data_IF_433362772152
#
_entry.id   IF_433362772152
#
_cell.length_a   1.000
_cell.length_b   1.000
_cell.length_c   1.000
_cell.angle_alpha   90.00
_cell.angle_beta   90.00
_cell.angle_gamma   90.00
#
_symmetry.space_group_name_H-M   'P 1'
#
loop_
_entity.id
_entity.type
_entity.pdbx_description
1 polymer ?
#
# COMPACT_ATOMS: atom_id res chain seq x y z
N UNK A 1 -11.36 13.72 -7.46
CA UNK A 1 -11.09 12.49 -6.73
C UNK A 1 -11.88 12.06 -6.33
N UNK A 2 -11.50 10.46 -6.03
CA UNK A 2 -12.31 9.81 -5.42
C UNK A 2 -11.79 9.06 -4.21
N UNK A 3 -12.38 9.38 -3.23
CA UNK A 3 -11.87 8.56 -2.08
C UNK A 3 -11.66 7.34 -2.12
N UNK A 4 -9.81 6.56 -2.00
CA UNK A 4 -10.17 5.19 -2.10
C UNK A 4 -10.56 4.62 -0.99
N UNK A 5 -9.96 3.36 -0.98
CA UNK A 5 -10.07 2.19 0.24
C UNK A 5 -9.34 2.46 1.17
N UNK A 6 -9.23 1.60 2.44
CA UNK A 6 -8.57 1.40 3.50
C UNK A 6 -6.94 0.72 2.64
N UNK A 7 -5.72 1.60 2.97
CA UNK A 7 -4.80 0.76 2.60
C UNK A 7 -3.95 -0.53 2.94
N UNK A 8 -4.50 -0.75 4.31
CA UNK A 8 -4.36 -2.02 5.15
C UNK A 8 -5.31 -3.00 4.84
N UNK A 9 -6.48 -3.29 4.67
CA UNK A 9 -7.52 -3.99 4.25
C UNK A 9 -8.16 -4.24 3.09
N UNK A 10 -8.00 -2.86 2.84
CA UNK A 10 -8.94 -2.35 1.36
C UNK A 10 -10.51 -2.34 1.27
N UNK A 11 -11.22 -1.93 2.57
CA UNK A 11 -12.07 -1.75 3.14
C UNK A 11 -12.31 -0.38 2.65
N UNK A 12 -14.10 0.19 3.07
CA UNK A 12 -14.15 0.92 2.63
C UNK A 12 -14.09 2.18 3.87
N UNK A 13 -13.83 3.25 3.19
CA UNK A 13 -13.25 4.90 3.97
C UNK A 13 -14.43 5.40 3.81
N UNK A 14 -14.78 6.31 4.37
CA UNK A 14 -15.44 7.43 4.88
C UNK A 14 -14.87 8.62 5.46
N UNK A 15 -15.76 9.91 5.08
CA UNK A 15 -15.11 10.80 5.55
C UNK A 15 -16.22 11.20 7.24
N UNK A 16 -15.36 11.40 8.23
CA UNK A 16 -15.62 11.52 9.69
C UNK A 16 -16.06 13.13 9.75
N UNK A 17 -17.03 13.79 9.88
CA UNK A 17 -16.64 15.52 10.52
C UNK A 17 -16.72 15.81 12.40
N UNK A 18 -16.01 16.52 13.11
CA UNK A 18 -16.44 16.70 14.03
C UNK A 18 -16.55 18.47 14.43
N UNK A 19 -17.19 19.18 14.79
CA UNK A 19 -17.12 20.40 15.18
C UNK A 19 -16.10 20.78 16.68
N UNK A 20 -15.07 21.67 16.42
CA UNK A 20 -13.99 22.05 17.29
C UNK A 20 -14.12 23.09 17.46
N UNK A 21 -14.94 23.92 18.18
CA UNK A 21 -15.31 25.27 18.91
C UNK A 21 -16.49 25.54 17.23
N UNK A 22 -16.32 26.51 16.96
CA UNK A 22 -16.57 26.79 15.58
C UNK A 22 -16.03 26.35 14.40
N UNK A 23 -15.15 25.58 14.46
CA UNK A 23 -14.53 25.02 13.45
C UNK A 23 -14.89 22.99 13.16
N UNK A 24 -15.27 23.48 11.38
CA UNK A 24 -15.47 22.35 11.55
C UNK A 24 -14.32 21.24 11.04
N UNK A 25 -14.08 20.25 11.80
CA UNK A 25 -12.51 19.19 11.42
C UNK A 25 -13.13 18.03 10.86
N UNK A 26 -12.37 17.50 9.79
CA UNK A 26 -12.43 16.62 9.05
C UNK A 26 -11.90 15.69 9.17
N UNK A 27 -11.66 13.96 8.89
CA UNK A 27 -10.86 13.04 9.08
C UNK A 27 -11.35 12.03 8.15
N UNK A 28 -10.61 11.20 7.19
CA UNK A 28 -11.14 10.41 6.91
C UNK A 28 -10.68 8.85 7.47
N UNK A 29 -11.86 8.08 7.97
CA UNK A 29 -11.66 6.54 8.98
C UNK A 29 -12.02 5.33 7.52
N UNK A 30 -11.76 4.34 8.11
CA UNK A 30 -11.93 2.94 7.32
C UNK A 30 -12.95 2.26 8.38
N UNK A 31 -14.10 1.80 7.81
CA UNK A 31 -15.22 1.48 8.46
C UNK A 31 -14.81 -0.26 9.17
N UNK A 32 -13.64 -1.22 8.11
CA UNK A 32 -12.75 -2.40 8.94
C UNK A 32 -12.14 -2.44 10.29
N UNK A 33 -11.02 -1.55 10.20
CA UNK A 33 -9.65 -1.65 10.79
C UNK A 33 -9.51 -0.46 11.71
N UNK A 34 -10.74 0.55 11.12
CA UNK A 34 -10.34 1.41 12.52
C UNK A 34 -9.46 2.90 12.32
N UNK A 35 -8.39 2.30 10.57
CA UNK A 35 -7.18 3.22 10.18
C UNK A 35 -7.56 4.62 10.49
N UNK A 36 -7.63 5.42 10.78
CA UNK A 36 -7.62 7.10 10.59
C UNK A 36 -7.06 7.96 9.88
N UNK A 37 -6.73 9.46 9.62
CA UNK A 37 -6.37 10.26 9.57
C UNK A 37 -6.04 11.08 10.64
N UNK A 38 -5.07 12.05 10.51
CA UNK A 38 -5.67 13.51 11.66
C UNK A 38 -6.85 13.97 11.24
N UNK A 39 -7.27 14.96 12.21
CA UNK A 39 -8.60 16.13 11.92
C UNK A 39 -7.43 17.30 11.29
N UNK A 40 -8.14 17.83 10.26
CA UNK A 40 -7.47 18.89 9.53
C UNK A 40 -9.02 19.76 9.23
N UNK A 41 -8.84 20.90 9.15
CA UNK A 41 -9.73 21.57 8.50
C UNK A 41 -10.33 21.71 7.21
N UNK A 42 -9.35 21.48 6.28
CA UNK A 42 -9.95 21.22 4.97
C UNK A 42 -10.00 19.29 4.84
N UNK A 43 -11.31 19.37 3.93
CA UNK A 43 -11.32 17.82 3.68
C UNK A 43 -10.90 17.02 2.76
N UNK A 44 -10.10 18.54 1.28
CA UNK A 44 -9.60 17.64 0.37
C UNK A 44 -8.35 17.54 0.97
N UNK A 45 -7.61 18.00 1.83
CA UNK A 45 -6.58 17.68 2.44
C UNK A 45 -6.54 16.42 2.68
N UNK A 46 -7.26 16.31 4.19
CA UNK A 46 -7.53 14.62 4.05
C UNK A 46 -7.73 13.54 3.20
N UNK A 47 -8.43 14.26 2.32
CA UNK A 47 -8.30 12.62 0.74
C UNK A 47 -7.11 12.45 0.32
N UNK A 48 -6.49 13.97 -0.26
CA UNK A 48 -5.19 13.70 -0.41
C UNK A 48 -4.07 13.14 0.25
N UNK A 49 -3.89 13.10 1.39
CA UNK A 49 -2.88 12.49 2.29
C UNK A 49 -3.61 11.02 2.55
N UNK A 50 -4.84 10.73 2.62
CA UNK A 50 -5.13 9.27 2.55
C UNK A 50 -4.81 8.42 1.01
N UNK A 51 -5.26 9.05 -0.07
CA UNK A 51 -4.68 8.31 -0.95
C UNK A 51 -2.99 8.28 -1.25
N UNK A 52 -2.69 9.05 -0.97
CA UNK A 52 -1.29 9.23 -1.02
C UNK A 52 -0.65 7.98 0.05
N UNK A 53 -1.21 7.87 0.98
CA UNK A 53 -0.95 5.90 2.32
C UNK A 53 -0.98 5.01 1.33
N UNK A 54 -1.90 4.96 0.24
CA UNK A 54 -2.43 4.22 -0.50
C UNK A 54 -1.39 3.54 -1.47
N UNK A 55 -0.82 5.05 -2.10
CA UNK A 55 0.10 4.63 -3.17
C UNK A 55 1.46 3.94 -2.42
N UNK A 56 1.28 5.02 -1.43
CA UNK A 56 2.92 4.02 -0.55
C UNK A 56 2.77 3.26 -0.06
N UNK A 57 1.77 2.40 0.26
CA UNK A 57 1.62 0.89 0.75
C UNK A 57 1.76 0.61 -0.31
N UNK A 58 1.32 0.14 -1.54
CA UNK A 58 1.52 -0.25 -2.74
C UNK A 58 2.70 -0.87 -3.25
N UNK A 59 3.32 0.41 -3.49
CA UNK A 59 5.09 0.82 -3.38
C UNK A 59 5.33 -0.67 -2.97
N UNK A 60 5.61 -0.33 -1.53
CA UNK A 60 6.21 -1.25 -0.71
C UNK A 60 6.06 -2.99 -0.86
N UNK A 61 4.53 -2.86 -1.03
CA UNK A 61 4.29 -4.19 -1.64
C UNK A 61 4.69 -4.88 -2.60
N UNK A 62 5.39 -4.24 -3.70
CA UNK A 62 5.52 -4.64 -4.99
C UNK A 62 7.12 -5.09 -4.51
N UNK A 63 7.66 -3.70 -3.74
CA UNK A 63 8.97 -3.92 -3.49
C UNK A 63 9.48 -5.45 -2.45
N UNK A 64 8.52 -5.71 -1.25
CA UNK A 64 8.37 -6.80 -0.26
C UNK A 64 8.24 -8.25 -1.33
N UNK A 65 7.66 -8.07 -2.48
CA UNK A 65 7.21 -9.08 -3.25
C UNK A 65 8.41 -9.37 -4.14
N UNK A 66 9.09 -8.20 -5.14
CA UNK A 66 10.30 -8.49 -5.75
C UNK A 66 11.34 -9.10 -4.96
N UNK A 67 11.29 -8.64 -3.56
CA UNK A 67 12.21 -9.11 -2.56
C UNK A 67 12.26 -10.68 -2.59
N UNK A 68 11.13 -11.03 -2.28
CA UNK A 68 11.03 -12.28 -1.95
C UNK A 68 10.92 -13.05 -2.87
N UNK A 69 10.87 -12.78 -4.27
CA UNK A 69 11.01 -13.82 -5.45
C UNK A 69 12.69 -13.77 -6.04
N UNK A 70 13.78 -12.84 -5.49
CA UNK A 70 15.05 -12.85 -5.61
C UNK A 70 15.91 -13.82 -5.00
N UNK A 71 15.45 -14.78 -4.21
CA UNK A 71 16.40 -15.99 -4.05
C UNK A 71 15.86 -16.79 -4.73
N UNK A 72 14.55 -17.22 -5.33
CA UNK A 72 13.90 -17.88 -6.43
C UNK A 72 14.51 -18.21 -7.60
N UNK A 73 14.50 -16.90 -8.07
CA UNK A 73 15.28 -16.65 -9.26
C UNK A 73 16.96 -17.01 -9.28
N UNK A 74 17.27 -16.89 -8.11
CA UNK A 74 18.96 -17.50 -7.67
C UNK A 74 19.51 -18.60 -7.78
N UNK A 75 18.09 -19.83 -7.49
CA UNK A 75 18.19 -21.00 -7.73
C UNK A 75 17.92 -21.39 -8.64
N UNK A 76 16.97 -20.72 -9.16
CA UNK A 76 16.82 -21.02 -11.11
C UNK A 76 17.65 -21.11 -11.96
N UNK A 77 18.38 -19.37 -11.62
CA UNK A 77 19.42 -19.85 -12.95
C UNK A 77 20.78 -20.40 -11.73
N UNK A 78 20.94 -21.07 -10.91
CA UNK A 78 21.86 -21.56 -10.60
C UNK A 78 21.51 -23.04 -10.96
N UNK A 79 20.53 -23.23 -11.04
CA UNK A 79 19.79 -25.18 -11.43
C UNK A 79 19.78 -24.70 -13.16
N UNK A 80 19.58 -24.14 -14.08
CA UNK A 80 20.14 -23.73 -14.86
C UNK A 80 21.23 -23.93 -15.68
N UNK A 81 22.06 -23.07 -15.12
CA UNK A 81 23.48 -23.07 -15.39
C UNK A 81 24.29 -24.53 -15.17
N UNK A 82 23.74 -25.27 -14.06
CA UNK A 82 24.17 -26.73 -14.01
C UNK A 82 23.82 -27.80 -15.15
N UNK A 83 22.26 -27.62 -15.28
CA UNK A 83 22.23 -28.08 -16.36
C UNK A 83 22.24 -27.71 -18.05
N UNK A 84 22.80 -26.40 -18.02
CA UNK A 84 23.37 -26.07 -19.33
C UNK A 84 24.87 -26.82 -19.67
N UNK A 85 25.65 -26.47 -18.53
CA UNK A 85 26.91 -26.70 -18.31
C UNK A 85 26.85 -28.61 -18.37
N UNK A 86 26.07 -29.39 -17.37
CA UNK A 86 26.20 -30.37 -17.65
C UNK A 86 26.37 -31.45 -19.43
N UNK A 87 25.27 -30.29 -20.10
CA UNK A 87 24.62 -30.37 -21.30
C UNK A 87 25.66 -29.98 -22.58
N UNK A 88 27.03 -29.23 -22.16
CA UNK A 88 27.74 -28.77 -22.77
C UNK A 88 29.23 -29.96 -22.86
N UNK A 89 29.05 -30.13 -21.89
CA UNK A 89 30.10 -30.90 -21.01
C UNK A 89 30.16 -32.66 -21.97
N UNK A 90 29.31 -33.10 -22.42
CA UNK A 90 28.91 -34.35 -22.95
C UNK A 90 29.08 -34.18 -24.58
#
# INVERSE_FOLDING_TARGET
>A
MKLQCCPCCKGRAYFADMWVGDLRMWQVTCELCGLSTAYDDDRIFCRDRWNVREENNSLKMWVTGLGALSPFLAVGFFLLGNLVGAGIWK
#
